data_IF_960181990695
#
_entry.id   IF_960181990695
#
_cell.length_a   1.000
_cell.length_b   1.000
_cell.length_c   1.000
_cell.angle_alpha   90.00
_cell.angle_beta   90.00
_cell.angle_gamma   90.00
#
_symmetry.space_group_name_H-M   'P 1'
#
loop_
_entity.id
_entity.type
_entity.pdbx_description
1 polymer ?
#
# COMPACT_ATOMS: atom_id res chain seq x y z
N UNK A 1 24.32 5.08 -57.51
CA UNK A 1 25.20 4.66 -56.71
C UNK A 1 25.02 3.44 -55.83
N UNK A 2 25.19 1.75 -56.43
CA UNK A 2 23.91 1.08 -55.66
C UNK A 2 25.22 0.69 -54.58
N UNK A 3 24.40 0.38 -53.02
CA UNK A 3 25.63 -0.05 -52.30
C UNK A 3 24.92 -1.51 -51.97
N UNK A 4 25.92 -2.37 -52.90
CA UNK A 4 26.53 -3.72 -53.05
C UNK A 4 27.05 -4.23 -51.39
N UNK A 5 25.44 -4.36 -50.92
CA UNK A 5 25.60 -5.12 -49.64
C UNK A 5 26.02 -6.98 -49.66
N UNK A 6 27.11 -7.88 -49.42
CA UNK A 6 27.36 -8.86 -49.60
C UNK A 6 25.82 -9.72 -48.84
N UNK A 7 25.63 -10.52 -49.53
CA UNK A 7 24.26 -11.56 -49.03
C UNK A 7 25.00 -12.03 -47.50
N UNK A 8 26.33 -11.71 -47.04
CA UNK A 8 26.23 -12.56 -46.05
C UNK A 8 26.13 -11.44 -44.45
N UNK A 9 26.26 -10.58 -45.17
CA UNK A 9 25.59 -9.37 -43.99
C UNK A 9 24.63 -9.01 -43.76
N UNK A 10 23.41 -9.68 -45.09
CA UNK A 10 22.09 -9.29 -44.72
C UNK A 10 21.06 -10.64 -44.07
N UNK A 11 22.16 -11.46 -44.46
CA UNK A 11 21.76 -12.88 -43.41
C UNK A 11 21.52 -12.99 -42.04
N UNK A 12 23.61 -11.92 -41.25
CA UNK A 12 24.00 -12.23 -40.39
C UNK A 12 22.74 -10.61 -39.85
N UNK A 13 22.44 -9.62 -40.27
CA UNK A 13 21.20 -8.89 -40.04
C UNK A 13 19.95 -9.08 -39.74
N UNK A 14 19.40 -9.87 -40.62
CA UNK A 14 18.19 -11.05 -40.33
C UNK A 14 18.26 -11.95 -39.35
N UNK A 15 19.11 -12.74 -38.89
CA UNK A 15 19.51 -13.00 -37.74
C UNK A 15 19.17 -12.63 -36.27
N UNK A 16 20.39 -11.70 -36.56
CA UNK A 16 20.50 -11.12 -35.06
C UNK A 16 18.71 -10.00 -35.17
N UNK A 17 18.22 -9.93 -35.68
CA UNK A 17 17.19 -9.16 -35.89
C UNK A 17 15.93 -9.85 -34.85
N UNK A 18 16.00 -11.51 -36.24
CA UNK A 18 15.11 -12.63 -34.90
C UNK A 18 15.71 -12.86 -34.00
N UNK A 19 16.82 -12.75 -33.60
CA UNK A 19 17.09 -12.87 -31.89
C UNK A 19 17.11 -11.46 -31.19
N UNK A 20 16.89 -10.68 -31.87
CA UNK A 20 16.62 -9.37 -30.52
C UNK A 20 14.89 -9.12 -30.39
N UNK A 21 14.14 -9.86 -31.65
CA UNK A 21 12.82 -10.39 -31.32
C UNK A 21 12.49 -11.40 -30.57
N UNK A 22 12.97 -12.51 -30.22
CA UNK A 22 13.44 -13.47 -29.48
C UNK A 22 13.36 -12.91 -27.77
N UNK A 23 14.93 -11.90 -27.79
CA UNK A 23 14.79 -11.30 -26.55
C UNK A 23 13.79 -10.25 -26.27
N UNK A 24 12.90 -9.73 -27.21
CA UNK A 24 11.76 -8.90 -26.66
C UNK A 24 10.78 -9.51 -25.31
N UNK A 25 11.39 -9.96 -24.41
CA UNK A 25 9.95 -10.06 -23.39
C UNK A 25 8.86 -9.02 -23.78
N UNK A 26 7.55 -9.48 -23.82
CA UNK A 26 6.56 -8.32 -23.61
C UNK A 26 6.80 -7.72 -21.94
N UNK A 27 7.01 -6.50 -21.94
CA UNK A 27 7.38 -5.72 -20.79
C UNK A 27 5.46 -6.46 -20.52
N UNK A 28 5.43 -7.16 -19.88
CA UNK A 28 3.79 -7.65 -19.74
C UNK A 28 3.40 -7.33 -18.19
N UNK A 29 4.60 -6.56 -17.29
CA UNK A 29 4.38 -5.61 -16.28
C UNK A 29 3.59 -4.10 -16.68
N UNK A 30 3.89 -3.84 -17.73
CA UNK A 30 3.73 -2.42 -17.83
C UNK A 30 2.19 -1.99 -17.92
N UNK A 31 1.42 -2.81 -18.59
CA UNK A 31 0.19 -3.05 -19.55
C UNK A 31 -0.54 -3.27 -17.74
N UNK A 32 -0.04 -4.59 -16.94
CA UNK A 32 -0.80 -4.91 -15.88
C UNK A 32 -0.72 -3.70 -15.00
N UNK A 33 0.11 -3.24 -14.87
CA UNK A 33 0.12 -1.66 -13.82
C UNK A 33 -1.38 -0.50 -14.19
N UNK A 34 -1.32 -0.32 -15.67
CA UNK A 34 -1.51 0.99 -16.04
C UNK A 34 -3.37 0.14 -15.97
N UNK A 35 -2.99 -0.89 -16.23
CA UNK A 35 -4.92 -2.16 -16.07
C UNK A 35 -5.33 -1.05 -14.62
N UNK A 36 -4.56 -2.07 -13.99
CA UNK A 36 -4.87 -1.53 -12.31
C UNK A 36 -5.06 -0.05 -12.01
N UNK A 37 -4.32 0.51 -12.39
CA UNK A 37 -4.43 1.83 -12.07
C UNK A 37 -5.45 2.53 -12.65
N UNK A 38 -6.05 2.39 -13.76
CA UNK A 38 -7.29 2.80 -14.90
C UNK A 38 -8.67 1.76 -13.87
N UNK A 39 -8.38 1.73 -13.38
CA UNK A 39 -9.66 0.28 -12.77
C UNK A 39 -9.59 0.77 -10.93
N UNK A 40 -8.62 1.82 -10.67
CA UNK A 40 -8.59 2.17 -9.51
C UNK A 40 -8.95 3.64 -9.28
N UNK A 41 -8.67 4.58 -10.36
CA UNK A 41 -9.21 5.54 -10.58
C UNK A 41 -10.50 6.07 -10.96
N UNK A 42 -10.88 4.70 -12.37
CA UNK A 42 -13.00 4.46 -12.01
C UNK A 42 -13.71 4.40 -10.67
N UNK A 43 -12.65 3.62 -10.03
CA UNK A 43 -13.92 3.10 -8.50
C UNK A 43 -12.84 3.89 -7.52
N UNK A 44 -12.47 5.53 -7.68
CA UNK A 44 -12.02 6.44 -6.46
C UNK A 44 -13.16 7.54 -6.54
N UNK A 45 -13.63 7.99 -5.22
CA UNK A 45 -14.29 9.28 -5.69
C UNK A 45 -13.92 10.03 -4.19
N UNK A 46 -13.92 11.19 -4.29
CA UNK A 46 -13.84 12.30 -3.43
C UNK A 46 -14.50 13.10 -3.32
N UNK A 47 -14.44 13.95 -1.81
CA UNK A 47 -15.54 15.52 -1.79
C UNK A 47 -14.68 15.79 -0.14
N UNK A 48 -14.94 16.96 -0.39
CA UNK A 48 -15.04 17.92 0.76
C UNK A 48 -15.66 18.39 1.74
N UNK A 49 -15.52 17.77 2.79
CA UNK A 49 -16.28 18.90 4.27
C UNK A 49 -16.00 19.64 4.51
N UNK A 50 -16.24 20.31 5.30
CA UNK A 50 -16.46 21.71 6.30
C UNK A 50 -14.79 21.38 6.55
N UNK A 51 -13.94 20.49 7.36
CA UNK A 51 -13.56 20.62 8.09
C UNK A 51 -12.48 19.15 7.93
N UNK A 52 -13.04 18.71 6.38
CA UNK A 52 -11.97 16.97 5.68
C UNK A 52 -11.95 17.32 4.74
N UNK A 53 -10.90 16.33 4.41
CA UNK A 53 -11.54 15.64 3.07
C UNK A 53 -11.35 14.46 3.33
N UNK A 54 -12.70 13.11 2.61
CA UNK A 54 -12.81 12.29 2.20
C UNK A 54 -12.82 11.77 1.10
N UNK A 55 -12.10 10.85 0.56
CA UNK A 55 -11.92 9.98 -0.44
C UNK A 55 -11.99 8.60 -0.21
N UNK A 56 -12.70 7.93 -1.11
CA UNK A 56 -13.30 6.24 -1.00
C UNK A 56 -12.73 5.55 -2.22
N UNK A 57 -11.99 4.39 -2.07
CA UNK A 57 -11.44 3.55 -2.98
C UNK A 57 -12.26 2.47 -3.31
N UNK A 58 -13.55 1.99 -4.28
CA UNK A 58 -13.88 0.61 -4.22
C UNK A 58 -12.89 -0.45 -4.79
N UNK A 59 -12.43 -1.72 -4.20
CA UNK A 59 -11.66 -2.94 -4.65
C UNK A 59 -12.74 -3.82 -5.55
N UNK A 60 -12.66 -3.65 -6.46
CA UNK A 60 -13.64 -4.21 -7.44
C UNK A 60 -12.79 -6.02 -7.90
N UNK A 61 -13.49 -7.13 -7.93
CA UNK A 61 -13.14 -8.20 -8.27
C UNK A 61 -12.09 -7.85 -9.48
N UNK A 62 -12.71 -6.95 -10.66
CA UNK A 62 -11.80 -7.11 -11.90
C UNK A 62 -10.35 -6.54 -11.44
N UNK A 63 -10.12 -5.62 -10.28
CA UNK A 63 -8.64 -5.21 -10.37
C UNK A 63 -7.75 -6.16 -9.38
N UNK A 64 -8.00 -7.47 -9.23
CA UNK A 64 -7.29 -8.37 -8.87
C UNK A 64 -6.66 -9.16 -9.54
N UNK A 65 -6.73 -9.80 -10.67
CA UNK A 65 -5.83 -10.13 -11.79
C UNK A 65 -4.53 -9.22 -12.34
N UNK A 66 -4.78 -7.89 -12.63
CA UNK A 66 -4.24 -6.89 -13.37
C UNK A 66 -3.30 -6.40 -12.21
N UNK A 67 -3.73 -6.55 -10.87
CA UNK A 67 -2.64 -5.94 -9.41
C UNK A 67 -1.84 -7.13 -9.45
N UNK A 68 -2.27 -8.38 -8.79
CA UNK A 68 -1.48 -9.13 -9.18
C UNK A 68 -0.10 -9.89 -10.18
N UNK A 69 -0.39 -9.90 -11.06
CA UNK A 69 0.04 -9.92 -12.25
C UNK A 69 1.32 -8.66 -12.79
N UNK A 70 0.94 -7.63 -12.13
CA UNK A 70 2.14 -6.50 -11.40
C UNK A 70 2.92 -6.60 -10.98
N UNK A 71 2.62 -6.67 -9.36
CA UNK A 71 2.98 -7.14 -8.32
C UNK A 71 3.94 -8.41 -8.54
N UNK A 72 3.13 -9.27 -9.28
CA UNK A 72 4.18 -10.57 -9.79
C UNK A 72 5.09 -10.24 -10.48
N UNK A 73 4.79 -9.14 -11.67
CA UNK A 73 6.35 -8.83 -12.53
C UNK A 73 7.36 -7.94 -11.61
N UNK A 74 7.01 -6.93 -10.83
CA UNK A 74 7.61 -5.98 -10.33
C UNK A 74 8.54 -6.59 -8.77
N UNK A 75 8.27 -8.23 -8.45
CA UNK A 75 8.91 -8.89 -7.68
C UNK A 75 9.47 -9.84 -7.85
N UNK A 76 8.89 -10.49 -9.44
CA UNK A 76 9.95 -11.31 -9.88
C UNK A 76 9.63 -12.94 -9.64
N UNK A 77 7.93 -12.89 -9.40
CA UNK A 77 7.30 -14.06 -8.59
C UNK A 77 7.37 -14.99 -9.30
N UNK A 78 7.73 -16.01 -9.05
CA UNK A 78 7.63 -17.51 -9.48
C UNK A 78 5.86 -17.83 -9.70
N UNK A 79 5.01 -18.62 -10.80
CA UNK A 79 3.93 -18.93 -10.65
C UNK A 79 3.56 -19.28 -9.23
N UNK A 80 3.82 -20.23 -8.32
CA UNK A 80 3.44 -20.61 -7.49
C UNK A 80 3.28 -19.14 -6.42
N UNK A 81 4.58 -17.93 -6.50
CA UNK A 81 4.10 -17.68 -5.18
C UNK A 81 3.20 -16.45 -5.98
N UNK A 82 2.94 -16.45 -7.25
CA UNK A 82 1.95 -15.41 -7.58
C UNK A 82 0.49 -15.72 -7.31
N UNK A 83 0.26 -17.32 -7.57
CA UNK A 83 -1.16 -17.83 -7.07
C UNK A 83 -1.81 -17.71 -5.08
N UNK A 84 0.05 -17.92 -4.68
CA UNK A 84 -0.33 -17.42 -3.45
C UNK A 84 -0.98 -16.18 -2.82
N UNK A 85 -0.40 -15.44 -3.31
CA UNK A 85 -0.36 -13.52 -3.00
C UNK A 85 -1.51 -13.24 -3.36
N UNK A 86 -2.46 -13.85 -4.88
CA UNK A 86 -3.19 -14.00 -5.62
C UNK A 86 -4.44 -14.27 -4.40
N UNK A 87 -4.54 -15.56 -3.88
CA UNK A 87 -5.02 -16.00 -2.49
C UNK A 87 -5.03 -15.30 -1.40
N UNK A 88 -4.15 -14.46 -1.04
CA UNK A 88 -3.99 -13.92 -0.11
C UNK A 88 -4.67 -12.31 -0.45
N UNK A 89 -4.52 -12.06 -1.34
CA UNK A 89 -4.90 -10.55 -1.59
C UNK A 89 -6.50 -10.64 -1.54
N UNK A 90 -7.02 -11.67 -2.19
CA UNK A 90 -8.64 -11.70 -2.28
C UNK A 90 -9.28 -12.09 -0.77
N UNK A 91 -8.56 -12.92 0.31
CA UNK A 91 -8.81 -13.21 1.25
C UNK A 91 -8.82 -11.93 2.01
N UNK A 92 -7.57 -11.27 1.83
CA UNK A 92 -7.36 -9.70 3.18
C UNK A 92 -8.64 -9.14 2.50
N UNK A 93 -9.20 -8.78 1.51
CA UNK A 93 -9.94 -8.16 0.84
C UNK A 93 -11.13 -8.26 0.99
N UNK A 94 -11.39 -9.87 1.24
CA UNK A 94 -13.05 -10.21 1.25
C UNK A 94 -13.35 -10.06 0.29
N UNK A 95 -12.93 -10.20 -1.39
CA UNK A 95 -13.56 -9.81 -2.34
C UNK A 95 -14.08 -10.78 -3.11
N UNK A 96 -14.80 -11.92 -2.93
CA UNK A 96 -15.42 -13.05 -2.79
C UNK A 96 -16.84 -13.05 -2.01
N UNK A 97 -16.79 -12.53 -0.89
CA UNK A 97 -17.74 -12.17 0.10
C UNK A 97 -18.35 -11.28 0.32
N UNK A 98 -17.77 -9.94 0.04
CA UNK A 98 -18.17 -8.27 0.39
C UNK A 98 -18.11 -7.56 -0.70
N UNK A 99 -18.40 -6.37 -0.54
CA UNK A 99 -17.88 -5.17 -1.25
C UNK A 99 -17.06 -4.48 -0.45
N UNK A 100 -15.53 -4.81 -0.55
CA UNK A 100 -14.36 -3.54 0.30
C UNK A 100 -14.22 -3.00 -0.21
N UNK A 101 -14.32 -1.24 0.55
CA UNK A 101 -13.82 0.09 0.47
C UNK A 101 -12.66 0.26 1.35
N UNK A 102 -11.94 1.12 0.61
CA UNK A 102 -11.17 1.65 1.35
C UNK A 102 -11.72 3.49 1.54
N UNK A 103 -11.83 3.22 3.04
CA UNK A 103 -12.09 5.03 3.18
C UNK A 103 -10.87 5.83 3.74
N UNK A 104 -10.55 6.52 3.23
CA UNK A 104 -9.63 7.73 4.15
C UNK A 104 -10.31 9.27 4.47
N UNK A 105 -9.77 9.47 5.70
CA UNK A 105 -10.84 10.64 6.06
C UNK A 105 -9.29 11.81 6.57
N UNK A 106 -9.32 12.62 6.07
CA UNK A 106 -8.10 13.80 6.25
C UNK A 106 -9.21 14.91 6.85
N UNK A 107 -8.94 15.29 8.24
CA UNK A 107 -9.51 16.12 9.15
C UNK A 107 -8.34 16.96 9.43
N UNK A 108 -8.47 17.95 9.20
CA UNK A 108 -7.97 19.59 9.16
C UNK A 108 -8.78 20.29 10.30
N UNK A 109 -9.60 20.22 10.61
CA UNK A 109 -10.47 21.11 11.40
C UNK A 109 -9.80 21.28 13.00
N UNK A 110 -10.65 22.26 13.49
CA UNK A 110 -9.95 22.90 15.09
C UNK A 110 -10.45 21.84 15.82
N UNK A 111 -11.37 20.87 15.37
CA UNK A 111 -12.09 20.02 16.34
C UNK A 111 -11.53 18.75 15.72
N UNK A 112 -11.92 17.74 16.56
CA UNK A 112 -11.72 16.06 16.18
C UNK A 112 -13.38 15.82 15.42
N UNK A 113 -12.74 14.98 13.80
CA UNK A 113 -14.08 14.35 13.78
C UNK A 113 -14.84 13.74 14.20
N UNK A 114 -16.02 13.46 14.70
CA UNK A 114 -16.65 12.45 15.14
C UNK A 114 -18.26 11.88 14.72
N UNK A 115 -18.18 10.72 13.63
CA UNK A 115 -19.45 10.43 13.04
C UNK A 115 -20.75 9.96 13.96
N UNK A 116 -20.43 9.98 15.24
CA UNK A 116 -21.10 9.88 16.48
C UNK A 116 -21.62 8.17 16.28
N UNK A 117 -20.74 7.37 15.63
CA UNK A 117 -20.78 5.69 15.42
C UNK A 117 -20.86 5.63 14.03
N UNK A 118 -19.70 5.09 13.52
CA UNK A 118 -19.21 5.24 12.16
C UNK A 118 -19.82 4.68 11.06
N UNK A 119 -20.45 3.41 11.86
CA UNK A 119 -21.51 2.28 11.28
C UNK A 119 -23.24 3.01 10.55
N UNK A 120 -23.58 3.98 11.52
CA UNK A 120 -24.78 4.66 11.38
C UNK A 120 -24.66 6.24 10.36
N UNK A 121 -23.29 5.94 10.35
CA UNK A 121 -22.89 7.38 9.54
C UNK A 121 -22.20 7.14 7.68
N UNK A 122 -22.24 5.88 7.67
CA UNK A 122 -21.80 5.27 6.08
C UNK A 122 -23.19 4.29 6.11
N UNK A 123 -23.21 4.52 4.54
CA UNK A 123 -24.57 3.50 3.83
C UNK A 123 -23.88 3.37 2.56
N UNK A 124 -23.59 1.73 1.75
CA UNK A 124 -23.81 1.52 0.77
C UNK A 124 -25.32 1.90 -0.08
N UNK A 125 -25.23 2.71 -0.94
CA UNK A 125 -26.66 2.90 -1.71
C UNK A 125 -26.48 1.96 -3.07
N UNK A 126 -27.63 1.10 -3.42
CA UNK A 126 -27.50 0.26 -3.83
C UNK A 126 -28.52 1.38 -5.32
N UNK A 127 -27.95 0.22 -6.72
CA UNK A 127 -29.50 1.03 -7.51
C UNK A 127 -30.24 1.52 -7.48
N UNK A 128 -30.90 0.54 -6.87
CA UNK A 128 -32.33 0.73 -6.53
C UNK A 128 -32.94 1.78 -5.38
N UNK A 129 -31.87 2.89 -5.03
CA UNK A 129 -31.96 3.18 -3.55
C UNK A 129 -32.03 2.55 -2.39
N UNK A 130 -31.67 1.50 -2.21
CA UNK A 130 -31.59 0.70 -1.00
C UNK A 130 -30.49 0.74 0.11
N UNK A 131 -30.64 1.61 0.97
CA UNK A 131 -29.33 1.77 1.83
C UNK A 131 -29.31 0.71 2.98
N UNK A 132 -27.49 0.12 2.58
CA UNK A 132 -27.52 -1.21 3.23
C UNK A 132 -26.56 -0.62 4.38
N UNK A 133 -26.35 -0.97 5.50
CA UNK A 133 -25.22 -1.10 6.82
C UNK A 133 -23.61 -1.50 6.00
N UNK A 134 -22.84 -0.92 6.37
CA UNK A 134 -21.37 -2.13 6.67
C UNK A 134 -21.80 -3.27 7.60
N UNK A 135 -21.25 -4.66 6.71
CA UNK A 135 -21.06 -5.86 7.59
C UNK A 135 -19.91 -5.49 8.67
N UNK A 136 -19.33 -4.97 8.41
CA UNK A 136 -17.65 -4.85 9.18
C UNK A 136 -16.97 -3.58 8.93
N UNK A 137 -16.05 -3.03 9.66
CA UNK A 137 -15.08 -1.72 9.44
C UNK A 137 -13.94 -1.88 10.58
N UNK A 138 -13.14 -1.24 10.29
CA UNK A 138 -12.20 -0.99 11.28
C UNK A 138 -12.15 -0.25 12.51
N UNK A 139 -12.22 -0.06 13.57
CA UNK A 139 -12.97 0.28 14.53
C UNK A 139 -12.16 2.09 14.90
N UNK A 140 -11.24 1.86 14.43
CA UNK A 140 -10.69 3.32 14.36
C UNK A 140 -11.16 4.29 13.92
N UNK A 141 -12.36 3.98 13.11
CA UNK A 141 -13.53 5.22 12.28
C UNK A 141 -14.22 5.02 13.63
N UNK A 142 -14.34 4.47 14.56
CA UNK A 142 -15.64 4.92 15.92
C UNK A 142 -14.51 5.70 17.05
N UNK A 143 -13.38 6.30 16.63
CA UNK A 143 -12.89 7.09 17.40
C UNK A 143 -12.56 8.85 16.60
N UNK A 144 -12.75 9.82 17.51
CA UNK A 144 -12.56 10.91 16.90
C UNK A 144 -11.49 11.41 16.22
N UNK A 145 -11.38 11.69 15.00
CA UNK A 145 -10.86 11.42 13.81
C UNK A 145 -9.95 13.30 13.74
N UNK A 146 -8.80 13.04 14.19
CA UNK A 146 -7.86 13.75 13.98
C UNK A 146 -6.78 13.36 12.91
N UNK A 147 -6.33 14.57 11.92
CA UNK A 147 -5.10 14.24 10.79
C UNK A 147 -5.75 13.35 9.94
N UNK A 148 -4.92 12.45 9.34
CA UNK A 148 -5.30 11.27 8.59
C UNK A 148 -5.46 10.17 8.91
N UNK A 149 -6.66 9.46 8.63
CA UNK A 149 -7.29 7.99 8.93
C UNK A 149 -7.98 7.31 8.01
N UNK A 150 -7.13 6.23 7.95
CA UNK A 150 -7.75 5.62 6.85
C UNK A 150 -7.71 3.65 7.45
N UNK A 151 -8.84 3.37 6.94
CA UNK A 151 -9.10 1.86 7.03
C UNK A 151 -9.83 0.92 6.27
N UNK A 152 -10.53 0.15 6.36
CA UNK A 152 -11.48 -0.65 5.25
C UNK A 152 -12.70 -0.64 5.89
N UNK A 153 -13.62 -0.71 4.77
CA UNK A 153 -15.06 -1.01 4.85
C UNK A 153 -15.60 -1.78 4.40
N UNK A 154 -16.28 -2.91 4.50
CA UNK A 154 -16.69 -4.34 4.10
C UNK A 154 -18.59 -3.84 4.09
N UNK A 155 -19.46 -4.07 3.18
CA UNK A 155 -20.47 -4.06 2.37
C UNK A 155 -20.73 -5.28 2.28
N UNK A 156 -22.17 -5.79 2.33
CA UNK A 156 -22.69 -6.80 1.67
C UNK A 156 -22.46 -7.24 -0.11
N UNK A 157 -21.92 -8.05 -0.59
CA UNK A 157 -21.30 -8.10 -1.97
C UNK A 157 -22.82 -8.05 -2.55
N UNK A 158 -22.93 -7.02 -3.63
CA UNK A 158 -23.86 -6.32 -4.49
C UNK A 158 -23.56 -7.01 -6.08
N UNK A 159 -25.03 -7.02 -6.88
CA UNK A 159 -24.95 -8.06 -7.94
C UNK A 159 -25.00 -7.04 -8.88
N UNK A 160 -25.21 -5.94 -8.98
CA UNK A 160 -24.71 -5.16 -10.11
C UNK A 160 -23.42 -3.85 -9.40
N UNK A 161 -22.88 -3.71 -10.60
CA UNK A 161 -21.85 -2.59 -9.71
C UNK A 161 -22.20 -1.35 -10.00
N UNK A 162 -23.32 -0.93 -10.26
CA UNK A 162 -24.17 0.69 -10.13
C UNK A 162 -24.84 0.66 -8.54
N UNK A 163 -23.24 1.32 -7.79
CA UNK A 163 -23.83 1.29 -5.86
C UNK A 163 -23.18 2.97 -6.20
N UNK A 164 -23.01 3.43 -4.73
CA UNK A 164 -22.39 4.56 -4.53
C UNK A 164 -22.21 4.51 -2.78
N UNK A 165 -21.76 5.11 -2.20
CA UNK A 165 -21.62 5.64 -0.81
C UNK A 165 -22.05 6.28 -0.19
N UNK A 166 -23.04 6.43 1.15
CA UNK A 166 -23.61 7.86 1.87
C UNK A 166 -22.68 7.94 2.55
N UNK A 167 -22.34 8.81 3.27
CA UNK A 167 -21.47 9.11 4.45
C UNK A 167 -22.27 10.63 4.71
N UNK A 168 -22.74 11.01 6.40
CA UNK A 168 -22.94 11.45 7.13
C UNK A 168 -22.28 12.35 7.65
N UNK A 169 -22.39 13.36 8.37
CA UNK A 169 -21.77 14.20 9.30
C UNK A 169 -20.97 14.60 8.74
N UNK A 170 -19.95 15.56 7.38
CA UNK A 170 -19.07 15.95 6.87
C UNK A 170 -19.33 17.20 7.10
N UNK A 171 -20.29 17.68 7.41
CA UNK A 171 -20.37 19.54 7.80
C UNK A 171 -20.99 20.11 6.63
N UNK A 172 -20.91 19.57 5.26
CA UNK A 172 -21.35 20.52 4.14
C UNK A 172 -22.86 19.99 4.25
N UNK A 173 -23.19 18.98 3.64
CA UNK A 173 -24.22 18.40 3.49
C UNK A 173 -25.08 17.59 4.31
N UNK A 174 -26.26 17.42 4.42
CA UNK A 174 -26.70 16.37 5.77
C UNK A 174 -26.02 14.66 5.40
N UNK A 175 -25.76 14.82 3.96
CA UNK A 175 -25.13 13.29 3.35
C UNK A 175 -24.43 13.17 2.22
N UNK A 176 -23.64 13.17 1.91
CA UNK A 176 -22.73 12.79 0.74
C UNK A 176 -22.70 11.82 0.41
N UNK A 177 -22.82 11.92 -1.19
CA UNK A 177 -22.91 10.38 -2.04
C UNK A 177 -21.82 10.06 -2.59
N UNK A 178 -21.02 9.46 -2.50
CA UNK A 178 -19.73 9.23 -3.54
C UNK A 178 -19.86 8.01 -4.56
N UNK A 179 -19.93 8.30 -5.76
CA UNK A 179 -20.34 7.46 -6.63
C UNK A 179 -18.99 7.19 -7.62
N UNK A 180 -19.19 5.88 -8.33
CA UNK A 180 -18.05 4.86 -8.60
C UNK A 180 -18.49 4.36 -10.44
N UNK A 181 -17.65 4.36 -11.02
CA UNK A 181 -17.90 3.31 -12.45
C UNK A 181 -18.01 3.96 -13.42
N UNK A 182 -18.53 5.28 -13.64
CA UNK A 182 -18.61 6.60 -14.53
C UNK A 182 -18.22 8.00 -13.92
N UNK A 183 -18.58 8.63 -15.60
CA UNK A 183 -17.77 10.03 -16.17
C UNK A 183 -17.44 11.56 -14.65
N UNK A 184 -18.54 10.93 -13.34
CA UNK A 184 -18.30 11.57 -12.43
C UNK A 184 -16.99 11.80 -11.14
N UNK A 185 -16.19 10.49 -11.49
CA UNK A 185 -15.14 9.74 -11.06
C UNK A 185 -13.94 10.76 -11.61
N UNK A 186 -13.70 11.97 -10.93
CA UNK A 186 -12.69 13.09 -11.07
C UNK A 186 -13.02 14.42 -11.99
N UNK A 187 -14.63 14.13 -12.01
CA UNK A 187 -14.92 15.19 -12.21
C UNK A 187 -16.39 16.05 -11.54
N UNK A 188 -16.13 16.15 -10.20
CA UNK A 188 -17.10 17.29 -10.33
C UNK A 188 -16.41 18.96 -9.52
N UNK A 189 -16.99 19.96 -10.44
CA UNK A 189 -16.39 21.15 -10.52
C UNK A 189 -16.79 21.94 -8.81
N UNK A 190 -16.33 22.88 -8.58
CA UNK A 190 -16.88 23.53 -7.10
C UNK A 190 -18.64 23.60 -7.32
N UNK A 191 -19.35 23.43 -6.21
CA UNK A 191 -20.62 23.78 -6.19
C UNK A 191 -21.55 24.29 -6.73
N UNK A 192 -22.42 23.01 -7.31
CA UNK A 192 -23.61 23.10 -7.15
C UNK A 192 -24.67 22.95 -6.31
N UNK A 193 -25.31 24.44 -6.21
CA UNK A 193 -26.12 24.73 -4.97
C UNK A 193 -27.88 23.85 -5.77
N UNK A 194 -28.33 23.20 -4.99
CA UNK A 194 -29.42 22.21 -5.21
C UNK A 194 -30.39 23.36 -5.93
N UNK A 195 -31.34 22.97 -6.98
CA UNK A 195 -32.20 23.69 -7.97
C UNK A 195 -32.87 24.56 -7.33
N UNK A 196 -33.03 25.81 -7.62
CA UNK A 196 -34.08 26.40 -7.02
C UNK A 196 -35.21 25.75 -7.18
N UNK A 197 -36.04 25.72 -6.49
CA UNK A 197 -37.67 25.37 -6.56
C UNK A 197 -38.16 27.06 -7.50
N UNK A 198 -38.75 27.02 -8.51
CA UNK A 198 -39.91 28.05 -9.05
C UNK A 198 -40.15 28.50 -7.53
N UNK A 199 -40.17 30.22 -7.81
CA UNK A 199 -41.03 31.24 -7.15
C UNK A 199 -41.75 31.90 -8.12
N UNK A 200 -43.04 31.42 -8.21
CA UNK A 200 -43.60 32.79 -8.72
C UNK A 200 -43.68 33.87 -9.19
N UNK A 201 -43.58 34.48 -10.43
CA UNK A 201 -43.30 35.93 -10.42
C UNK A 201 -44.93 36.78 -10.17
N UNK A 202 -44.44 37.55 -8.86
CA UNK A 202 -45.50 38.74 -8.52
C UNK A 202 -44.50 39.63 -8.73
N UNK A 203 -45.03 40.75 -10.03
CA UNK A 203 -44.54 41.98 -10.33
C UNK A 203 -45.03 42.75 -9.48
N UNK A 204 -44.01 43.50 -8.35
CA UNK A 204 -44.13 44.75 -7.80
C UNK A 204 -43.07 45.85 -8.34
N UNK A 205 -43.66 46.99 -9.05
CA UNK A 205 -42.85 48.00 -10.12
C UNK A 205 -42.62 48.92 -8.60
N UNK A 206 -41.15 49.20 -8.54
CA UNK A 206 -40.69 50.05 -7.84
C UNK A 206 -40.11 51.49 -8.37
N UNK A 207 -40.37 52.09 -8.14
CA UNK A 207 -39.74 53.32 -9.02
C UNK A 207 -37.51 53.89 -9.25
N UNK A 208 -37.67 54.29 -10.37
CA UNK A 208 -36.18 54.36 -10.39
C UNK A 208 -35.12 55.29 -9.32
N UNK A 209 -34.24 54.89 -9.16
CA UNK A 209 -33.15 55.25 -8.41
C UNK A 209 -31.99 56.63 -9.26
N UNK A 210 -31.79 57.32 -8.44
CA UNK A 210 -31.27 58.57 -9.48
C UNK A 210 -29.76 58.20 -9.53
N UNK A 211 -29.19 58.72 -10.99
CA UNK A 211 -27.87 58.75 -11.10
C UNK A 211 -26.94 59.46 -9.78
N UNK A 212 -25.59 59.02 -9.97
CA UNK A 212 -24.51 59.76 -9.01
C UNK A 212 -23.52 59.21 -10.27
N UNK A 213 -22.35 60.39 -10.45
CA UNK A 213 -21.66 60.61 -11.85
C UNK A 213 -20.61 60.00 -10.46
N UNK A 214 -18.78 59.12 -11.40
CA UNK A 214 -18.15 59.19 -10.74
C UNK A 214 -16.83 59.92 -10.44
N UNK A 215 -16.24 60.01 -9.18
CA UNK A 215 -15.33 61.40 -9.14
C UNK A 215 -14.07 60.42 -9.88
N UNK A 216 -12.94 61.29 -10.46
CA UNK A 216 -11.64 60.75 -11.12
C UNK A 216 -10.69 60.47 -9.72
N UNK A 217 -9.43 60.18 -9.95
CA UNK A 217 -8.54 59.44 -8.86
C UNK A 217 -7.62 60.44 -8.22
N UNK A 218 -7.17 60.27 -7.21
CA UNK A 218 -6.04 60.88 -6.44
C UNK A 218 -4.69 60.05 -5.86
N UNK A 219 -3.39 60.29 -5.69
CA UNK A 219 -2.61 59.38 -6.23
C UNK A 219 -2.09 58.65 -4.86
N UNK A 220 -1.36 57.24 -5.01
CA UNK A 220 -0.61 57.09 -4.11
C UNK A 220 -0.07 56.84 -2.93
N UNK A 221 0.05 56.51 -1.59
CA UNK A 221 0.99 56.49 -0.93
C UNK A 221 1.50 54.90 -1.01
N UNK A 222 1.99 54.18 -0.79
CA UNK A 222 2.70 53.05 -0.94
C UNK A 222 2.95 52.43 1.42
N UNK A 223 2.38 51.97 1.71
CA UNK A 223 2.84 51.51 3.18
C UNK A 223 4.24 49.93 2.60
N UNK A 224 5.05 50.02 3.70
CA UNK A 224 6.49 49.65 3.63
C UNK A 224 6.38 48.21 3.25
N UNK A 225 6.84 46.88 3.12
CA UNK A 225 7.43 45.57 3.05
C UNK A 225 6.97 44.80 3.74
N UNK A 226 6.73 44.10 4.45
CA UNK A 226 6.35 42.68 5.44
C UNK A 226 7.64 41.86 4.69
N UNK A 227 8.46 41.38 5.27
CA UNK A 227 8.75 40.78 5.04
C UNK A 227 8.41 38.99 4.90
N UNK A 228 9.13 38.25 3.86
CA UNK A 228 8.36 36.93 3.93
C UNK A 228 8.98 36.33 4.16
N UNK A 229 8.56 35.62 5.54
CA UNK A 229 8.65 34.61 6.17
C UNK A 229 9.06 33.15 4.99
N UNK A 230 10.48 32.61 4.84
CA UNK A 230 10.44 31.25 3.70
C UNK A 230 9.67 30.28 4.77
N UNK A 231 9.37 29.27 4.17
CA UNK A 231 8.59 27.87 4.27
C UNK A 231 10.13 27.40 4.78
N UNK A 232 9.33 26.24 6.21
CA UNK A 232 10.49 25.47 6.44
C UNK A 232 11.02 24.14 5.20
N UNK A 233 12.51 24.15 4.87
CA UNK A 233 13.17 23.23 4.26
C UNK A 233 13.10 21.72 5.18
N UNK A 234 13.31 20.62 3.73
CA UNK A 234 13.68 19.96 4.41
C UNK A 234 14.61 19.60 5.11
N UNK A 235 14.89 18.63 6.00
CA UNK A 235 16.32 17.97 6.58
C UNK A 235 16.93 16.80 5.87
N UNK A 236 17.84 17.35 4.81
CA UNK A 236 19.20 16.10 4.70
C UNK A 236 20.08 16.43 4.07
N UNK A 237 21.41 17.04 3.77
CA UNK A 237 21.97 15.40 4.49
C UNK A 237 23.53 16.34 5.13
N UNK A 238 23.71 14.93 6.11
CA UNK A 238 25.19 15.52 6.04
C UNK A 238 25.84 14.37 6.31
N UNK A 239 26.72 14.46 5.06
CA UNK A 239 27.89 14.47 4.94
C UNK A 239 29.11 14.22 6.22
N UNK A 240 29.98 13.71 6.55
CA UNK A 240 31.06 13.59 6.81
C UNK A 240 31.50 11.95 6.70
N UNK A 241 32.36 12.08 5.18
CA UNK A 241 33.31 11.13 4.33
C UNK A 241 34.62 11.50 5.03
N UNK A 242 35.08 11.58 6.08
CA UNK A 242 36.48 11.60 6.57
C UNK A 242 36.85 10.74 7.35
N UNK A 243 37.34 9.25 6.89
CA UNK A 243 38.42 8.82 7.42
C UNK A 243 39.35 7.92 6.37
N UNK A 244 40.45 8.52 6.09
CA UNK A 244 41.52 7.88 5.82
C UNK A 244 42.02 6.63 6.03
N UNK A 245 43.12 5.97 4.92
CA UNK A 245 43.04 4.75 4.90
C UNK A 245 43.98 4.12 5.90
N UNK A 246 44.12 2.47 5.92
CA UNK A 246 44.97 1.37 6.58
C UNK A 246 46.34 2.08 6.26
N UNK A 247 47.49 1.68 7.54
CA UNK A 247 48.57 1.61 7.32
C UNK A 247 48.76 -0.48 7.11
N UNK A 248 49.30 -0.58 7.11
CA UNK A 248 50.50 -1.84 6.94
C UNK A 248 51.78 -2.02 6.86
N UNK A 249 52.48 -3.01 7.25
CA UNK A 249 52.85 -3.71 8.55
C UNK A 249 54.00 -4.10 8.58
N UNK A 250 54.56 -4.02 9.71
CA UNK A 250 56.02 -4.40 10.20
C UNK A 250 56.58 -5.62 11.74
N UNK A 251 57.17 -6.58 10.85
CA UNK A 251 57.05 -8.07 11.69
C UNK A 251 57.86 -8.56 12.89
N UNK A 252 57.84 -10.40 12.65
CA UNK A 252 58.73 -11.10 13.72
C UNK A 252 58.44 -11.15 15.10
N UNK A 253 58.07 -12.54 15.50
CA UNK A 253 58.61 -14.15 15.09
C UNK A 253 57.33 -14.65 15.53
N UNK A 254 58.17 -16.56 15.82
CA UNK A 254 56.99 -17.37 15.73
C UNK A 254 56.91 -18.08 16.93
N UNK A 255 55.84 -18.96 17.05
CA UNK A 255 55.11 -20.38 17.70
C UNK A 255 55.05 -20.57 19.24
N UNK A 256 53.93 -21.44 20.06
CA UNK A 256 53.93 -22.71 19.61
C UNK A 256 52.55 -23.23 18.85
N UNK A 257 52.12 -24.00 18.07
CA UNK A 257 51.08 -24.71 17.71
C UNK A 257 50.08 -24.96 18.90
N UNK A 258 48.98 -24.70 18.56
CA UNK A 258 47.77 -24.90 18.80
C UNK A 258 47.18 -25.93 18.42
N UNK A 259 46.46 -27.06 18.74
CA UNK A 259 45.86 -28.33 18.00
C UNK A 259 44.61 -27.33 17.43
N UNK A 260 44.15 -28.36 16.36
CA UNK A 260 42.87 -27.98 15.53
C UNK A 260 41.49 -27.67 16.53
N UNK A 261 41.60 -26.93 17.22
CA UNK A 261 40.17 -26.66 18.07
C UNK A 261 39.04 -27.09 17.22
N UNK A 262 38.20 -27.88 16.82
CA UNK A 262 36.90 -28.29 15.84
C UNK A 262 36.09 -26.88 16.49
N UNK A 263 35.87 -25.94 15.14
CA UNK A 263 35.13 -24.58 14.96
C UNK A 263 33.47 -25.22 15.00
N UNK A 264 33.39 -25.64 16.20
CA UNK A 264 31.63 -25.57 16.82
C UNK A 264 31.52 -24.14 16.61
N UNK A 265 31.11 -23.45 15.61
CA UNK A 265 30.61 -22.43 15.43
C UNK A 265 29.55 -22.04 16.39
N UNK A 266 29.26 -21.72 17.43
CA UNK A 266 28.41 -21.27 18.45
C UNK A 266 27.17 -20.32 17.51
N UNK A 267 26.24 -20.84 16.49
CA UNK A 267 25.61 -19.83 16.28
C UNK A 267 24.63 -19.36 17.35
N UNK A 268 24.62 -18.06 17.87
CA UNK A 268 24.19 -17.46 18.92
C UNK A 268 22.61 -17.12 18.52
N UNK A 269 21.26 -17.80 19.63
CA UNK A 269 19.87 -17.50 19.23
C UNK A 269 19.22 -16.42 18.15
N UNK A 270 20.04 -15.09 18.46
CA UNK A 270 19.51 -14.31 17.47
C UNK A 270 19.77 -14.98 15.74
N UNK A 271 21.43 -15.16 15.55
CA UNK A 271 21.60 -15.02 14.36
C UNK A 271 20.91 -16.38 13.94
N UNK A 272 20.66 -18.04 14.81
CA UNK A 272 19.38 -18.97 14.44
C UNK A 272 18.33 -17.96 13.80
N UNK A 273 17.62 -17.25 14.25
CA UNK A 273 16.51 -16.85 14.34
C UNK A 273 16.69 -16.11 12.46
N UNK A 274 17.83 -14.88 12.50
CA UNK A 274 18.27 -14.23 11.54
C UNK A 274 18.41 -15.31 9.91
N UNK A 275 19.05 -16.31 10.26
CA UNK A 275 19.25 -17.76 9.33
C UNK A 275 18.29 -18.24 8.75
N UNK A 276 17.05 -18.19 9.82
CA UNK A 276 15.45 -19.33 9.57
C UNK A 276 14.94 -18.10 8.55
N UNK A 277 15.06 -17.08 8.99
CA UNK A 277 14.05 -15.85 8.47
C UNK A 277 14.46 -15.57 6.88
N UNK A 278 15.92 -15.39 6.57
CA UNK A 278 16.68 -15.75 5.32
C UNK A 278 16.76 -16.63 4.51
N UNK A 279 16.59 -17.62 5.35
CA UNK A 279 15.62 -18.88 3.84
C UNK A 279 14.45 -18.79 4.09
N UNK A 280 13.64 -18.07 4.77
CA UNK A 280 12.47 -17.82 4.80
C UNK A 280 12.50 -16.63 3.43
N UNK A 281 12.50 -15.73 3.34
CA UNK A 281 12.89 -14.78 2.15
C UNK A 281 13.21 -15.56 1.01
N UNK A 282 14.26 -16.50 1.06
CA UNK A 282 14.67 -17.00 -0.30
C UNK A 282 13.53 -17.97 -0.55
N UNK A 283 12.73 -18.42 0.35
CA UNK A 283 12.12 -19.68 0.14
C UNK A 283 12.49 -21.23 0.15
N UNK A 284 13.62 -21.25 0.49
CA UNK A 284 14.40 -22.71 1.04
C UNK A 284 13.32 -22.80 2.16
N UNK A 285 12.61 -23.34 1.81
CA UNK A 285 12.06 -24.38 2.78
C UNK A 285 12.62 -26.01 3.29
N UNK A 286 13.14 -26.58 2.77
CA UNK A 286 14.73 -27.46 3.17
C UNK A 286 15.65 -26.80 3.93
N UNK A 287 16.05 -26.05 3.62
CA UNK A 287 16.81 -25.08 4.60
C UNK A 287 16.19 -24.61 5.73
N UNK A 288 14.81 -24.18 6.04
CA UNK A 288 14.13 -23.94 7.06
C UNK A 288 13.44 -24.97 8.15
N UNK A 289 13.32 -26.05 7.32
CA UNK A 289 13.17 -27.50 7.80
C UNK A 289 14.12 -28.10 8.70
N UNK A 290 15.28 -27.74 8.49
CA UNK A 290 16.66 -28.00 8.77
C UNK A 290 17.02 -26.98 10.05
N UNK A 291 16.45 -26.06 10.53
CA UNK A 291 16.95 -25.70 11.51
C UNK A 291 15.62 -25.90 12.44
N UNK A 292 14.49 -26.04 12.39
CA UNK A 292 13.68 -26.93 13.43
C UNK A 292 14.03 -27.44 14.26
N UNK A 293 13.49 -27.34 15.43
CA UNK A 293 13.75 -28.80 16.66
C UNK A 293 13.14 -30.04 16.45
N UNK A 294 13.85 -30.62 17.40
CA UNK A 294 13.58 -32.28 16.98
C UNK A 294 11.81 -32.73 16.99
N UNK A 295 11.13 -31.55 18.74
CA UNK A 295 9.94 -31.61 18.43
C UNK A 295 9.22 -31.69 17.51
N UNK A 296 9.36 -30.32 16.56
CA UNK A 296 8.64 -30.07 15.00
C UNK A 296 8.66 -31.23 14.30
N UNK A 297 9.91 -31.05 14.38
CA UNK A 297 10.07 -32.38 13.11
C UNK A 297 9.52 -34.25 13.16
N UNK A 298 9.15 -33.87 14.71
CA UNK A 298 8.33 -35.27 14.92
C UNK A 298 6.85 -34.93 14.45
N UNK A 299 6.57 -33.89 14.41
CA UNK A 299 5.20 -33.87 14.66
C UNK A 299 4.98 -33.37 13.04
N UNK A 300 5.76 -32.60 11.82
CA UNK A 300 5.66 -32.37 10.61
C UNK A 300 6.94 -33.04 9.86
N UNK A 301 6.40 -33.55 8.65
CA UNK A 301 7.77 -33.91 7.72
C UNK A 301 7.80 -32.22 6.83
N UNK A 302 8.45 -32.91 5.90
CA UNK A 302 9.34 -31.55 5.03
C UNK A 302 8.30 -30.83 4.29
N UNK A 303 7.39 -31.95 3.71
CA UNK A 303 6.32 -31.40 2.75
C UNK A 303 5.36 -30.75 2.77
N UNK A 304 4.78 -31.15 4.93
CA UNK A 304 4.09 -30.12 5.32
C UNK A 304 4.38 -29.18 5.98
N UNK A 305 5.48 -28.99 6.20
CA UNK A 305 5.81 -27.77 6.82
C UNK A 305 6.09 -26.54 6.07
N UNK A 306 6.80 -26.83 4.50
CA UNK A 306 6.45 -26.41 3.53
C UNK A 306 5.26 -25.45 2.97
N UNK A 307 4.34 -26.48 3.09
CA UNK A 307 2.71 -26.32 2.72
C UNK A 307 2.60 -25.32 3.78
N UNK A 308 2.87 -25.50 4.97
CA UNK A 308 1.92 -24.15 6.32
C UNK A 308 3.06 -23.08 5.92
N UNK A 309 4.53 -23.36 5.42
CA UNK A 309 5.26 -21.73 5.52
C UNK A 309 4.55 -21.10 4.41
N UNK A 310 4.35 -21.63 2.85
CA UNK A 310 3.67 -21.09 2.47
C UNK A 310 2.39 -20.61 2.44
N UNK A 311 1.83 -20.88 3.17
CA UNK A 311 0.20 -20.71 3.51
C UNK A 311 0.17 -19.57 4.37
N UNK A 312 1.63 -18.95 4.89
CA UNK A 312 1.37 -18.28 5.90
C UNK A 312 1.67 -16.44 4.92
N UNK A 313 2.06 -16.94 3.67
CA UNK A 313 2.07 -15.72 2.72
C UNK A 313 3.12 -14.49 3.56
N UNK A 314 4.05 -14.94 4.68
CA UNK A 314 4.67 -13.64 5.19
C UNK A 314 5.92 -13.77 4.27
N UNK A 315 6.40 -14.76 3.12
CA UNK A 315 7.81 -14.50 2.31
C UNK A 315 7.78 -12.85 2.07
N UNK A 316 6.88 -12.44 0.86
CA UNK A 316 6.89 -11.69 0.06
C UNK A 316 7.22 -10.08 0.97
N UNK A 317 6.53 -10.31 2.11
CA UNK A 317 6.67 -9.05 3.21
C UNK A 317 7.76 -9.00 3.98
N UNK A 318 8.20 -10.03 3.99
CA UNK A 318 9.86 -10.21 4.50
C UNK A 318 10.66 -9.88 3.83
N UNK A 319 10.58 -9.78 2.28
CA UNK A 319 11.83 -9.32 1.58
C UNK A 319 11.91 -7.95 1.32
N UNK A 320 10.53 -7.20 1.98
CA UNK A 320 10.31 -5.49 1.87
C UNK A 320 10.67 -4.97 3.41
N UNK A 321 11.00 -5.67 4.07
CA UNK A 321 11.54 -5.92 5.68
C UNK A 321 10.84 -5.97 6.78
N UNK A 322 11.23 -6.44 8.07
CA UNK A 322 10.84 -7.09 9.27
C UNK A 322 11.44 -6.23 10.59
N UNK A 323 10.85 -6.60 11.23
CA UNK A 323 11.27 -6.29 12.68
C UNK A 323 11.01 -7.43 13.69
N UNK A 324 11.93 -7.81 14.62
CA UNK A 324 11.66 -8.45 15.10
C UNK A 324 11.62 -8.36 16.77
N UNK A 325 10.32 -8.62 17.40
CA UNK A 325 10.15 -7.85 18.87
C UNK A 325 10.40 -9.63 20.05
N UNK A 326 11.06 -9.37 20.29
CA UNK A 326 11.41 -10.99 21.67
C UNK A 326 10.03 -10.54 22.80
N UNK A 327 9.41 -11.73 23.06
CA UNK A 327 8.45 -11.50 23.93
C UNK A 327 8.61 -11.67 25.40
N UNK A 328 9.35 -12.98 25.33
CA UNK A 328 9.93 -13.54 26.85
C UNK A 328 11.08 -14.59 26.18
N UNK A 329 12.44 -14.16 26.39
CA UNK A 329 13.78 -15.36 26.48
C UNK A 329 13.63 -15.38 25.22
N UNK A 330 12.85 -16.47 25.15
CA UNK A 330 13.44 -17.31 23.74
C UNK A 330 12.33 -17.48 22.55
N UNK A 331 11.25 -16.28 22.82
CA UNK A 331 9.74 -16.39 21.94
C UNK A 331 10.15 -14.99 21.33
N UNK A 332 9.97 -15.09 20.14
CA UNK A 332 10.00 -14.02 18.80
C UNK A 332 9.47 -13.77 17.88
N UNK A 333 8.90 -12.48 18.04
CA UNK A 333 7.72 -11.91 17.23
C UNK A 333 8.17 -11.70 16.24
N UNK A 334 7.96 -11.93 14.58
CA UNK A 334 8.35 -11.68 13.66
C UNK A 334 7.35 -10.46 13.01
N UNK A 335 7.32 -9.10 12.88
CA UNK A 335 6.07 -8.26 12.55
C UNK A 335 7.26 -8.14 11.08
N UNK A 336 5.97 -8.33 10.29
CA UNK A 336 6.37 -7.51 8.80
C UNK A 336 5.37 -6.61 8.40
N UNK A 337 5.75 -5.42 7.14
CA UNK A 337 4.79 -4.71 6.87
C UNK A 337 4.24 -5.58 5.27
N UNK A 338 3.19 -5.64 5.00
CA UNK A 338 2.46 -6.30 3.91
C UNK A 338 1.55 -4.92 3.66
N UNK A 339 2.82 -4.26 2.15
CA UNK A 339 1.90 -3.04 1.35
C UNK A 339 1.02 -3.71 0.50
N UNK A 340 0.13 -3.53 0.55
CA UNK A 340 -1.20 -3.74 -0.55
C UNK A 340 -2.19 -2.48 -0.84
N UNK A 341 -1.62 -2.26 -1.68
CA UNK A 341 -2.71 -1.08 -3.14
C UNK A 341 -1.68 0.69 -1.69
N UNK A 342 -2.69 1.12 -1.24
CA UNK A 342 -2.77 1.94 -0.38
C UNK A 342 -3.00 2.43 0.81
N UNK A 343 -3.20 0.68 1.32
CA UNK A 343 -3.04 0.42 2.98
C UNK A 343 -2.16 -0.57 3.16
N UNK A 344 -1.46 -0.17 4.46
CA UNK A 344 0.03 -1.20 5.08
C UNK A 344 -0.79 -1.93 6.10
N UNK A 345 -0.90 -3.34 5.91
CA UNK A 345 -1.10 -4.37 7.00
C UNK A 345 0.32 -4.45 7.87
N UNK A 346 -0.07 -4.98 8.70
CA UNK A 346 1.34 -5.56 9.86
C UNK A 346 0.62 -6.81 10.24
N UNK A 347 1.61 -7.76 9.49
CA UNK A 347 1.37 -9.34 9.40
C UNK A 347 2.17 -9.36 10.70
N UNK A 348 1.90 -10.42 11.40
CA UNK A 348 3.00 -10.96 12.34
C UNK A 348 2.99 -12.57 12.77
N UNK A 349 3.96 -13.46 12.81
CA UNK A 349 4.24 -14.94 13.59
C UNK A 349 5.24 -14.81 14.39
N UNK A 350 4.96 -15.36 15.58
CA UNK A 350 5.07 -15.82 16.93
C UNK A 350 6.20 -17.29 16.28
N UNK A 351 7.49 -17.13 16.65
CA UNK A 351 8.39 -18.62 16.72
C UNK A 351 9.10 -18.28 17.97
N UNK A 352 9.50 -19.78 18.39
CA UNK A 352 9.97 -20.08 19.73
C UNK A 352 11.14 -20.68 19.80
N UNK A 353 12.30 -20.70 20.24
CA UNK A 353 13.63 -21.43 20.62
C UNK A 353 13.92 -21.82 21.12
N UNK A 354 14.11 -22.97 21.03
CA UNK A 354 14.87 -24.22 22.02
C UNK A 354 16.22 -24.28 21.42
N UNK A 355 17.10 -24.38 22.69
CA UNK A 355 18.12 -25.10 22.24
C UNK A 355 18.49 -26.37 22.76
N UNK A 356 18.65 -27.00 21.52
CA UNK A 356 19.00 -28.51 21.50
C UNK A 356 20.72 -28.80 21.49
N UNK A 357 21.06 -29.82 22.37
CA UNK A 357 22.96 -30.01 22.09
C UNK A 357 24.14 -28.54 21.64
N UNK A 358 23.32 -27.48 22.38
CA UNK A 358 24.39 -26.30 22.23
C UNK A 358 23.93 -25.77 20.80
N UNK A 359 22.68 -26.11 20.09
CA UNK A 359 22.67 -25.56 19.05
C UNK A 359 20.79 -24.78 19.21
N UNK A 360 20.93 -23.95 18.74
CA UNK A 360 19.68 -23.36 19.02
C UNK A 360 18.73 -23.55 17.55
N UNK A 361 17.72 -24.14 17.58
CA UNK A 361 16.65 -24.63 16.59
C UNK A 361 15.37 -23.60 17.10
N UNK A 362 14.51 -23.67 15.91
CA UNK A 362 13.16 -22.73 15.80
C UNK A 362 12.15 -24.21 15.91
N UNK A 363 11.39 -23.75 16.98
CA UNK A 363 10.23 -24.14 17.25
C UNK A 363 8.61 -23.71 16.34
N UNK A 364 7.98 -24.19 15.24
CA UNK A 364 7.11 -23.74 14.40
C UNK A 364 5.56 -23.78 15.03
#
# INVERSE_FOLDING_TARGET
>A
MAFSGSPKIRILCLFLSALLVLFAAPAAGSDAIGEATAILERWTSFHWGRDCLVWIVHYPEELVDPWVDSEAARGGMSEGEREEYRKAFVSELRIGDTEPFLVTIYAFGPRPLDFGGFASSVRLVTKNGDAVPPLSYEGKFDQPVSGIVQGLVFFPKQRDKEFSVAMRRLGVVEEQLFSFGGEGAGSTPVASLPPEKEKEVVVVELPPAPKKEPPKPKPVKDPPPQMLTPPPVPAQPVELAELQPRPAPEPVMPEPAEEPKKNVVFISRDKTLELFISHWIAGDTKAMYGLLSSATKTLLNEDQFGKQVNATGLRLSLRDGYKVQWLDGDRAKVITAQKMLVFRTLRSKTLSLVKEDKIWKVTW
#
